data_IF_869954726668
#
_entry.id   IF_869954726668
#
_cell.length_a   1.000
_cell.length_b   1.000
_cell.length_c   1.000
_cell.angle_alpha   90.00
_cell.angle_beta   90.00
_cell.angle_gamma   90.00
#
_symmetry.space_group_name_H-M   'P 1'
#
loop_
_entity.id
_entity.type
_entity.pdbx_description
1 polymer ?
#
# COMPACT_ATOMS: atom_id res chain seq x y z
N UNK A 1 -10.86 -4.64 -0.50
CA UNK A 1 -9.37 -5.35 0.21
C UNK A 1 -10.21 -5.56 1.87
N UNK A 2 -10.42 -6.37 2.08
CA UNK A 2 -10.79 -6.68 3.76
C UNK A 2 -9.31 -5.82 4.70
N UNK A 3 -9.48 -5.14 5.01
CA UNK A 3 -8.77 -4.52 6.28
C UNK A 3 -8.78 -5.76 7.09
N UNK A 4 -8.39 -7.01 7.15
CA UNK A 4 -8.00 -7.99 8.31
C UNK A 4 -6.93 -6.51 9.55
N UNK A 5 -7.75 -6.21 10.10
CA UNK A 5 -7.26 -5.50 11.49
C UNK A 5 -7.11 -6.80 11.99
N UNK A 6 -6.37 -6.75 12.71
CA UNK A 6 -6.06 -8.46 13.29
C UNK A 6 -7.09 -8.75 14.51
N UNK A 7 -8.23 -8.14 15.04
CA UNK A 7 -8.97 -8.06 15.53
C UNK A 7 -8.73 -8.21 17.44
N UNK A 8 -7.56 -7.14 17.51
CA UNK A 8 -7.55 -6.93 18.52
C UNK A 8 -8.30 -6.24 19.97
N UNK A 9 -8.75 -7.15 20.46
CA UNK A 9 -9.77 -6.59 21.72
C UNK A 9 -8.94 -5.86 22.47
N UNK A 10 -8.17 -5.41 22.64
CA UNK A 10 -7.70 -4.28 23.46
C UNK A 10 -7.77 -2.88 22.24
N UNK A 11 -8.33 -2.05 23.06
CA UNK A 11 -8.56 -0.66 22.74
C UNK A 11 -7.31 0.05 21.99
N UNK A 12 -7.76 0.58 21.07
CA UNK A 12 -6.61 1.61 20.52
C UNK A 12 -6.45 2.79 21.46
N UNK A 13 -7.02 3.40 22.20
CA UNK A 13 -6.72 4.26 22.72
C UNK A 13 -6.43 4.67 24.23
N UNK A 14 -5.67 3.52 25.32
CA UNK A 14 -5.88 3.31 26.22
C UNK A 14 -4.51 4.12 26.40
N UNK A 15 -5.56 4.96 27.65
CA UNK A 15 -4.72 5.72 28.57
C UNK A 15 -3.63 5.06 29.52
N UNK A 16 -2.07 4.78 29.05
CA UNK A 16 -1.66 4.18 30.03
C UNK A 16 -0.44 4.96 30.73
N UNK A 17 -0.90 6.49 31.63
CA UNK A 17 -0.17 7.05 32.53
C UNK A 17 -0.88 6.47 34.02
N UNK A 18 -2.02 5.84 33.64
CA UNK A 18 -2.23 5.27 34.91
C UNK A 18 -2.55 3.85 34.63
N UNK A 19 -2.51 2.53 35.77
CA UNK A 19 -2.27 1.60 35.86
C UNK A 19 -3.73 1.10 35.79
N UNK A 20 -4.57 1.60 36.85
CA UNK A 20 -5.53 1.15 36.70
C UNK A 20 -7.02 1.46 35.81
N UNK A 21 -6.55 2.62 34.49
CA UNK A 21 -7.39 2.69 33.03
C UNK A 21 -7.36 1.49 32.29
N UNK A 22 -6.14 0.63 32.30
CA UNK A 22 -5.70 -0.75 31.82
C UNK A 22 -6.00 -2.19 32.53
N UNK A 23 -5.91 -2.24 33.81
CA UNK A 23 -6.06 -2.93 34.83
C UNK A 23 -7.24 -2.91 35.77
N UNK A 24 -8.13 -3.40 35.06
CA UNK A 24 -10.07 -3.48 35.69
C UNK A 24 -10.17 -3.93 37.26
N UNK A 25 -9.07 -4.48 37.26
CA UNK A 25 -9.49 -5.69 38.23
C UNK A 25 -8.08 -5.57 39.56
N UNK A 26 -7.36 -4.62 39.16
CA UNK A 26 -5.76 -4.44 40.58
C UNK A 26 -6.62 -5.13 41.62
N UNK A 27 -5.91 -5.88 42.54
CA UNK A 27 -5.99 -6.19 43.87
C UNK A 27 -4.64 -5.62 44.84
N UNK A 28 -5.40 -5.29 46.29
CA UNK A 28 -4.35 -4.87 46.89
C UNK A 28 -3.56 -6.14 47.01
N UNK A 29 -2.00 -5.89 47.72
CA UNK A 29 -0.96 -6.94 47.65
C UNK A 29 -0.93 -7.66 49.02
N UNK A 30 -2.06 -7.02 49.94
CA UNK A 30 -1.94 -7.76 51.36
C UNK A 30 -3.19 -8.44 51.51
N UNK A 31 -3.84 -9.17 50.21
CA UNK A 31 -4.54 -10.31 50.51
C UNK A 31 -4.43 -11.61 49.45
N UNK A 32 -2.44 -11.96 49.09
CA UNK A 32 -2.34 -13.24 48.30
C UNK A 32 -1.20 -13.13 48.69
N UNK A 33 -0.53 -14.78 48.94
CA UNK A 33 0.56 -15.16 48.66
C UNK A 33 1.28 -15.38 47.61
N UNK A 34 1.72 -15.19 46.91
CA UNK A 34 2.35 -15.60 45.68
C UNK A 34 3.10 -16.81 45.33
N UNK A 35 3.15 -18.03 45.32
CA UNK A 35 3.86 -19.04 44.93
C UNK A 35 4.10 -19.25 43.22
N UNK A 36 5.89 -18.66 43.38
CA UNK A 36 5.99 -18.85 42.17
C UNK A 36 6.27 -20.11 41.39
N UNK A 37 5.40 -20.39 40.07
CA UNK A 37 5.85 -21.42 39.59
C UNK A 37 7.12 -21.67 38.77
N UNK A 38 8.29 -22.96 38.48
CA UNK A 38 9.49 -22.93 38.09
C UNK A 38 8.97 -22.81 36.45
N UNK A 39 8.07 -23.25 36.26
CA UNK A 39 7.51 -23.06 34.51
C UNK A 39 7.73 -21.34 33.86
N UNK A 40 7.91 -21.95 32.58
CA UNK A 40 8.56 -20.32 32.32
C UNK A 40 8.24 -20.46 30.41
N UNK A 41 6.58 -20.79 30.48
CA UNK A 41 5.65 -20.74 29.13
C UNK A 41 5.43 -19.70 28.72
N UNK A 42 5.95 -19.68 27.24
CA UNK A 42 6.02 -18.57 26.54
C UNK A 42 4.71 -18.01 26.21
N UNK A 43 4.53 -16.71 26.54
CA UNK A 43 2.94 -16.14 26.03
C UNK A 43 3.35 -14.98 24.83
N UNK A 44 4.35 -14.62 24.55
CA UNK A 44 4.54 -14.17 23.12
C UNK A 44 6.16 -14.22 22.65
N UNK A 45 6.04 -14.71 21.24
CA UNK A 45 6.71 -14.81 20.48
C UNK A 45 7.77 -13.43 19.97
N UNK A 46 7.17 -12.32 20.06
CA UNK A 46 7.61 -11.65 19.63
C UNK A 46 9.10 -10.78 20.36
N UNK A 47 8.35 -10.89 21.53
CA UNK A 47 9.65 -10.33 22.36
C UNK A 47 10.49 -11.63 23.94
N UNK A 48 9.57 -12.73 23.69
CA UNK A 48 10.20 -13.79 24.58
C UNK A 48 9.39 -13.59 25.91
N UNK A 49 8.48 -12.61 26.06
CA UNK A 49 7.48 -12.70 27.59
C UNK A 49 6.93 -14.31 27.82
N UNK A 50 7.21 -14.45 28.93
CA UNK A 50 6.93 -15.83 29.43
C UNK A 50 6.32 -15.35 30.51
N UNK A 51 5.78 -16.69 30.96
CA UNK A 51 4.90 -16.91 32.40
C UNK A 51 5.17 -16.02 33.70
N UNK A 52 6.91 -16.47 33.84
CA UNK A 52 7.67 -15.69 34.65
C UNK A 52 7.77 -14.59 34.49
N UNK A 53 7.75 -13.37 33.32
CA UNK A 53 7.82 -11.69 33.00
C UNK A 53 6.60 -11.90 33.78
N UNK A 54 5.03 -12.76 33.66
CA UNK A 54 4.08 -11.89 34.22
C UNK A 54 3.48 -12.06 35.71
N UNK A 55 4.44 -13.16 36.26
CA UNK A 55 3.81 -13.05 37.17
C UNK A 55 4.78 -12.03 38.16
N UNK A 56 6.21 -11.46 37.99
CA UNK A 56 7.55 -11.28 38.56
C UNK A 56 7.23 -9.94 37.96
N UNK A 57 6.97 -9.15 36.95
CA UNK A 57 6.78 -7.83 36.54
C UNK A 57 5.49 -7.00 36.79
N UNK A 58 6.12 -5.71 37.35
CA UNK A 58 5.17 -4.90 37.30
C UNK A 58 4.09 -3.95 36.03
N UNK A 59 5.30 -4.85 34.93
CA UNK A 59 5.49 -3.46 33.39
C UNK A 59 4.09 -4.14 32.92
N UNK A 60 2.99 -2.97 32.88
CA UNK A 60 2.23 -2.49 31.63
C UNK A 60 2.77 -1.58 30.58
N UNK A 61 2.76 -2.83 29.10
CA UNK A 61 3.73 -2.31 28.14
C UNK A 61 2.55 -1.30 27.61
N UNK A 62 3.28 -0.40 27.27
CA UNK A 62 2.85 0.98 26.26
C UNK A 62 3.23 0.95 25.05
N UNK A 63 3.67 -0.12 24.45
CA UNK A 63 4.36 -0.24 23.24
C UNK A 63 3.23 -1.68 22.62
N UNK A 64 2.93 -1.68 21.35
CA UNK A 64 1.98 -2.60 20.97
C UNK A 64 1.49 -2.34 19.93
N UNK A 65 1.85 -3.97 18.87
CA UNK A 65 0.92 -4.26 17.76
C UNK A 65 -0.25 -3.49 17.49
N UNK A 66 -0.81 -2.97 16.42
CA UNK A 66 -2.04 -2.42 16.28
C UNK A 66 -2.48 -2.96 14.83
N UNK A 67 -1.64 -3.62 14.25
CA UNK A 67 -1.43 -4.13 12.80
C UNK A 67 -0.15 -4.74 12.31
N UNK A 68 -0.40 -5.57 11.33
CA UNK A 68 0.12 -6.45 11.04
C UNK A 68 0.02 -6.65 9.68
N UNK A 69 1.10 -6.61 8.55
CA UNK A 69 0.59 -7.22 7.49
C UNK A 69 2.00 -7.08 6.45
N UNK A 70 2.03 -8.80 6.03
CA UNK A 70 3.49 -9.12 4.84
C UNK A 70 4.41 -9.32 6.28
N UNK A 71 5.56 -8.88 6.08
CA UNK A 71 6.84 -8.91 7.08
C UNK A 71 6.80 -7.42 7.87
N UNK A 72 5.71 -6.39 7.68
CA UNK A 72 5.55 -5.68 8.39
C UNK A 72 4.96 -5.15 9.44
N UNK A 73 5.14 -4.56 10.17
CA UNK A 73 4.24 -3.94 11.68
C UNK A 73 4.10 -2.45 12.10
N UNK A 74 2.72 -2.34 12.88
CA UNK A 74 2.49 -0.65 13.02
C UNK A 74 2.28 -0.88 14.35
N UNK A 75 2.87 -0.46 15.00
CA UNK A 75 3.27 -0.24 16.62
C UNK A 75 2.52 1.22 17.27
N UNK A 76 2.15 1.04 17.94
CA UNK A 76 1.28 2.03 19.05
C UNK A 76 2.61 2.31 20.09
N UNK A 77 3.14 3.38 20.32
CA UNK A 77 3.63 4.08 21.08
C UNK A 77 3.49 5.16 22.26
N UNK A 78 2.84 4.36 23.19
CA UNK A 78 2.06 5.24 24.39
C UNK A 78 1.03 6.18 23.49
N UNK A 79 0.36 6.95 23.72
CA UNK A 79 -1.13 7.72 22.94
C UNK A 79 -0.50 9.04 21.71
N UNK A 80 1.19 8.84 21.52
CA UNK A 80 1.51 9.96 21.14
C UNK A 80 2.25 9.77 19.75
N UNK A 81 2.60 8.08 19.31
CA UNK A 81 3.78 8.10 18.65
C UNK A 81 2.99 6.14 17.84
N UNK A 82 3.19 6.77 16.30
CA UNK A 82 2.96 5.36 15.55
C UNK A 82 4.32 5.19 15.20
N UNK A 83 4.90 3.56 14.99
CA UNK A 83 6.17 3.12 14.51
C UNK A 83 5.81 2.43 13.17
N UNK A 84 6.03 2.77 12.51
CA UNK A 84 6.28 1.77 11.67
C UNK A 84 7.56 0.57 11.46
N UNK A 85 7.38 -0.71 11.26
CA UNK A 85 8.26 -1.53 11.22
C UNK A 85 7.97 -2.43 10.31
N UNK A 86 9.19 -2.39 9.02
CA UNK A 86 9.58 -2.46 7.77
C UNK A 86 10.62 -3.11 7.69
N UNK A 87 10.68 -4.46 7.16
CA UNK A 87 12.18 -4.77 6.14
C UNK A 87 12.28 -3.49 5.09
N UNK A 88 13.56 -3.18 4.22
CA UNK A 88 13.79 -2.64 3.52
C UNK A 88 13.87 -3.83 2.78
N UNK A 89 12.07 -3.41 1.98
CA UNK A 89 11.57 -4.20 0.83
C UNK A 89 11.76 -3.07 0.06
N UNK A 90 10.92 -3.55 -1.14
CA UNK A 90 10.69 -2.89 -2.40
C UNK A 90 10.36 -1.93 -2.80
N UNK A 91 9.07 -1.20 -1.19
CA UNK A 91 8.19 -0.17 -1.10
C UNK A 91 9.49 1.07 -0.63
N UNK A 92 10.02 1.19 -0.06
CA UNK A 92 11.20 1.86 0.78
C UNK A 92 10.47 3.42 0.63
N UNK A 93 10.36 3.88 1.41
CA UNK A 93 10.33 5.15 2.36
C UNK A 93 9.27 6.20 1.72
N UNK A 94 8.43 5.64 0.90
CA UNK A 94 7.55 6.40 -0.06
C UNK A 94 6.97 7.41 0.90
N UNK A 95 6.56 6.51 2.00
CA UNK A 95 5.16 7.54 2.78
C UNK A 95 6.26 8.54 3.27
N UNK A 96 8.06 7.88 3.76
CA UNK A 96 8.51 9.46 4.62
C UNK A 96 8.76 10.29 3.69
N UNK A 97 9.68 10.39 2.69
CA UNK A 97 10.06 11.17 2.04
C UNK A 97 8.64 12.16 1.24
N UNK A 98 7.20 11.56 1.48
CA UNK A 98 6.35 12.51 0.84
C UNK A 98 5.76 12.97 1.94
N UNK A 99 5.71 12.53 2.94
CA UNK A 99 5.60 13.09 4.65
C UNK A 99 6.45 14.14 4.42
N UNK A 100 7.84 14.07 4.64
CA UNK A 100 8.44 15.02 4.57
C UNK A 100 8.34 16.29 3.80
N UNK A 101 8.14 15.58 2.57
CA UNK A 101 8.37 16.91 1.19
C UNK A 101 7.04 17.83 1.52
N UNK A 102 6.00 16.98 2.29
CA UNK A 102 4.50 17.79 2.71
C UNK A 102 4.96 19.04 3.66
N UNK A 103 5.85 18.26 4.49
CA UNK A 103 5.81 19.04 5.61
C UNK A 103 6.95 20.86 5.48
N UNK A 104 7.42 20.22 4.25
CA UNK A 104 8.38 21.51 3.63
C UNK A 104 7.63 22.52 3.54
N UNK A 105 6.11 22.46 2.76
CA UNK A 105 5.90 23.34 1.97
C UNK A 105 4.95 24.16 2.92
N UNK A 106 5.34 25.62 2.60
CA UNK A 106 4.50 26.81 3.21
C UNK A 106 3.16 26.25 2.82
N UNK A 107 1.99 26.81 3.00
CA UNK A 107 0.92 27.36 3.69
C UNK A 107 -0.13 26.13 3.04
N UNK A 108 0.37 24.52 3.48
CA UNK A 108 -0.43 24.06 3.25
C UNK A 108 -1.47 23.73 4.82
N UNK A 109 -2.41 23.30 3.92
CA UNK A 109 -3.60 22.96 5.17
C UNK A 109 -3.70 21.40 4.92
N UNK A 110 -3.09 20.72 4.75
CA UNK A 110 -3.46 19.40 4.54
C UNK A 110 -3.00 18.71 6.06
N UNK A 111 -4.30 17.60 6.57
CA UNK A 111 -4.07 17.51 7.67
C UNK A 111 -3.33 16.16 7.72
N UNK A 112 -1.99 15.55 7.81
CA UNK A 112 -0.87 14.77 8.08
C UNK A 112 -0.14 14.51 9.74
N UNK A 113 0.26 13.47 9.67
CA UNK A 113 1.12 13.11 11.11
C UNK A 113 1.92 14.43 10.98
N UNK A 114 1.73 14.93 12.46
CA UNK A 114 2.40 16.37 12.33
C UNK A 114 4.26 16.29 12.22
N UNK A 115 4.72 14.96 12.71
CA UNK A 115 6.15 14.70 13.38
C UNK A 115 6.07 13.24 12.49
N UNK A 116 7.98 13.05 11.89
CA UNK A 116 7.86 12.06 11.22
C UNK A 116 9.32 11.72 11.18
N UNK A 117 10.23 11.02 11.69
CA UNK A 117 11.30 10.74 12.06
C UNK A 117 11.83 9.22 11.28
N UNK A 118 12.89 9.14 10.06
CA UNK A 118 13.84 7.80 10.25
C UNK A 118 14.32 7.42 11.58
N UNK A 119 14.29 6.05 12.03
CA UNK A 119 15.16 5.82 12.71
C UNK A 119 16.31 4.80 11.91
N UNK A 120 17.17 4.92 11.79
CA UNK A 120 18.22 4.64 11.39
C UNK A 120 18.70 5.05 10.07
N UNK A 121 19.56 4.41 9.39
CA UNK A 121 20.35 4.88 8.05
C UNK A 121 19.43 4.41 6.67
N UNK A 122 19.07 5.34 5.60
CA UNK A 122 18.61 4.49 4.45
C UNK A 122 18.82 3.83 3.96
N UNK A 123 19.74 3.04 3.86
CA UNK A 123 20.62 1.88 3.64
C UNK A 123 20.13 0.45 4.66
N UNK A 124 19.80 0.75 5.82
CA UNK A 124 19.69 -0.72 6.71
C UNK A 124 18.38 -1.25 6.45
N UNK A 125 19.21 -2.48 6.68
CA UNK A 125 17.99 -3.55 5.70
C UNK A 125 16.66 -3.97 6.65
N UNK A 126 16.47 -3.08 7.72
CA UNK A 126 15.13 -2.79 8.53
C UNK A 126 15.40 -1.41 8.64
N UNK A 127 13.89 -0.99 8.24
CA UNK A 127 13.73 0.75 8.23
C UNK A 127 12.22 0.79 9.20
N UNK A 128 12.74 1.90 10.11
CA UNK A 128 11.75 2.24 11.27
C UNK A 128 11.64 3.51 11.14
N UNK A 129 10.14 3.94 11.06
CA UNK A 129 9.53 5.17 10.72
C UNK A 129 8.70 5.63 12.45
N UNK A 130 9.11 6.68 12.98
CA UNK A 130 8.46 7.09 13.60
C UNK A 130 7.79 7.89 13.11
N UNK A 131 6.08 8.24 13.34
CA UNK A 131 4.60 8.83 13.12
C UNK A 131 4.27 9.37 14.63
N UNK A 132 3.91 10.98 14.43
CA UNK A 132 3.01 11.41 15.39
C UNK A 132 1.72 10.93 15.28
N UNK A 133 1.09 10.51 16.64
CA UNK A 133 -0.17 9.91 15.81
C UNK A 133 -1.48 11.20 15.63
N UNK A 134 -2.16 10.95 14.94
CA UNK A 134 -3.46 10.89 14.62
C UNK A 134 -4.26 11.21 15.11
N UNK A 135 -4.89 12.36 15.97
CA UNK A 135 -5.86 11.70 16.93
C UNK A 135 -7.33 11.93 16.22
N UNK A 136 -7.82 10.74 16.83
CA UNK A 136 -9.51 10.09 16.34
C UNK A 136 -9.58 8.49 15.25
N UNK A 137 -10.57 8.64 15.06
CA UNK A 137 -10.70 6.95 14.32
C UNK A 137 -10.71 6.82 12.65
N UNK A 138 -10.01 5.68 12.18
CA UNK A 138 -10.43 5.60 10.74
C UNK A 138 -11.91 5.67 10.27
N UNK A 139 -12.45 7.08 9.53
CA UNK A 139 -13.93 6.94 8.62
C UNK A 139 -14.55 5.70 8.93
N UNK A 140 -13.90 4.69 7.87
CA UNK A 140 -14.51 3.43 7.26
C UNK A 140 -15.22 2.73 8.93
N UNK A 141 -14.53 2.88 10.42
CA UNK A 141 -15.25 2.02 11.59
C UNK A 141 -16.42 2.71 11.85
N UNK A 142 -16.71 4.18 11.72
CA UNK A 142 -17.98 4.79 11.78
C UNK A 142 -18.74 5.47 10.63
N UNK A 143 -18.27 5.42 9.66
CA UNK A 143 -18.93 6.10 8.22
C UNK A 143 -20.78 5.68 8.60
N UNK A 144 -20.77 4.03 8.69
CA UNK A 144 -22.44 3.72 8.58
C UNK A 144 -22.98 4.19 8.99
N UNK A 145 -22.58 4.89 10.44
CA UNK A 145 -23.40 5.88 11.69
C UNK A 145 -23.99 7.27 11.37
N UNK A 146 -23.10 7.47 9.94
CA UNK A 146 -23.25 9.49 9.69
C UNK A 146 -24.47 9.76 9.30
N UNK A 147 -24.75 10.92 9.38
CA UNK A 147 -25.95 11.31 8.32
C UNK A 147 -25.35 11.54 7.30
N UNK A 148 -26.13 11.76 6.40
CA UNK A 148 -25.85 12.48 5.10
C UNK A 148 -25.15 14.15 4.78
N UNK A 149 -25.97 14.82 5.73
CA UNK A 149 -25.07 16.36 6.22
C UNK A 149 -23.27 15.62 6.51
N UNK A 150 -22.88 15.34 7.24
CA UNK A 150 -22.07 14.73 8.27
C UNK A 150 -21.23 14.08 7.28
N UNK A 151 -21.34 13.27 6.30
CA UNK A 151 -20.61 12.71 4.90
C UNK A 151 -20.59 13.20 4.16
N UNK A 152 -21.07 14.41 3.41
CA UNK A 152 -21.05 16.00 2.58
C UNK A 152 -19.97 16.59 3.27
N UNK A 153 -20.24 16.92 4.36
CA UNK A 153 -19.08 17.75 5.43
C UNK A 153 -17.69 17.28 5.01
N UNK A 154 -17.58 15.70 5.18
CA UNK A 154 -16.33 14.96 5.19
C UNK A 154 -16.09 15.08 3.30
N UNK A 155 -16.72 15.13 3.01
CA UNK A 155 -16.53 15.03 1.47
C UNK A 155 -16.07 16.51 0.84
N UNK A 156 -16.54 17.83 1.28
CA UNK A 156 -16.02 18.63 1.39
C UNK A 156 -14.62 18.92 1.51
N UNK A 157 -14.14 18.89 2.81
CA UNK A 157 -12.82 19.15 3.32
C UNK A 157 -11.91 18.07 2.74
N UNK A 158 -12.05 16.79 2.12
CA UNK A 158 -11.47 16.29 0.93
C UNK A 158 -11.32 17.03 -0.36
N UNK A 159 -12.04 17.24 -0.63
CA UNK A 159 -12.10 18.71 -1.61
C UNK A 159 -10.96 19.57 -1.81
N UNK A 160 -10.91 20.18 -0.80
CA UNK A 160 -10.01 21.38 -0.16
C UNK A 160 -8.63 20.45 0.21
N UNK A 161 -8.43 19.55 0.40
CA UNK A 161 -7.15 18.71 0.93
C UNK A 161 -6.42 18.60 -0.42
N UNK A 162 -7.52 17.68 -1.70
CA UNK A 162 -7.15 17.68 -2.95
C UNK A 162 -6.68 19.15 -3.86
N UNK A 163 -7.08 19.99 -3.67
CA UNK A 163 -7.32 21.22 -4.28
C UNK A 163 -5.66 21.83 -3.99
N UNK A 164 -5.16 21.88 -2.49
CA UNK A 164 -4.25 22.07 -2.44
C UNK A 164 -3.04 21.15 -2.93
N UNK A 165 -3.54 19.75 -2.75
CA UNK A 165 -2.34 18.76 -3.09
C UNK A 165 -2.28 18.71 -4.74
N UNK A 166 -3.23 18.94 -5.48
CA UNK A 166 -2.99 19.13 -6.88
C UNK A 166 -2.50 19.81 -7.52
N UNK A 167 -2.08 20.70 -7.02
CA UNK A 167 -1.32 22.32 -7.19
C UNK A 167 0.31 21.99 -7.19
N UNK A 168 0.83 20.26 -6.61
CA UNK A 168 1.93 20.24 -7.01
C UNK A 168 1.69 19.44 -7.75
N UNK A 169 2.85 19.88 -9.67
CA UNK A 169 2.99 19.41 -10.47
C UNK A 169 4.15 18.46 -10.88
N UNK A 170 4.32 17.75 -11.81
CA UNK A 170 5.85 17.50 -12.07
C UNK A 170 5.91 17.06 -13.62
N UNK A 171 6.68 16.99 -14.51
CA UNK A 171 7.04 17.22 -15.64
C UNK A 171 6.89 15.88 -16.76
N UNK A 172 6.82 14.91 -15.42
CA UNK A 172 6.81 13.18 -15.61
C UNK A 172 6.17 12.16 -14.64
N UNK A 173 6.13 11.69 -14.91
CA UNK A 173 5.12 10.59 -13.28
C UNK A 173 6.73 10.00 -12.69
N UNK A 174 6.44 10.32 -11.53
CA UNK A 174 7.80 10.09 -10.59
C UNK A 174 7.11 10.16 -9.49
N UNK A 175 8.18 9.64 -7.95
CA UNK A 175 7.51 10.23 -6.32
C UNK A 175 8.22 11.24 -6.26
N UNK A 176 8.04 11.90 -5.57
CA UNK A 176 8.28 13.12 -4.84
C UNK A 176 10.03 13.24 -4.70
N UNK A 177 10.50 12.56 -4.79
CA UNK A 177 12.19 12.76 -4.68
C UNK A 177 12.32 12.53 -6.31
N UNK A 178 11.54 12.18 -7.20
CA UNK A 178 12.12 12.38 -8.75
C UNK A 178 12.31 10.40 -8.89
N UNK A 179 12.43 9.41 -8.38
CA UNK A 179 12.71 7.88 -8.21
C UNK A 179 10.93 7.42 -9.33
N UNK A 180 11.29 6.59 -9.93
CA UNK A 180 9.98 5.68 -10.91
C UNK A 180 8.52 5.05 -10.11
N UNK A 181 7.65 5.40 -10.37
CA UNK A 181 6.22 4.88 -10.09
C UNK A 181 6.94 3.15 -9.87
N UNK A 182 5.58 2.76 -9.06
CA UNK A 182 5.13 1.31 -9.81
C UNK A 182 4.19 1.21 -10.27
N UNK A 183 3.76 0.52 -11.45
CA UNK A 183 2.31 0.08 -12.16
C UNK A 183 1.96 -0.63 -11.05
N UNK A 184 0.61 0.10 -10.46
CA UNK A 184 -0.39 -0.52 -9.32
C UNK A 184 -1.48 -0.30 -10.26
N UNK A 185 -1.34 -0.35 -11.73
CA UNK A 185 -3.09 -0.02 -12.44
C UNK A 185 -2.94 -0.71 -13.78
N UNK A 186 -2.08 -0.64 -14.77
CA UNK A 186 -2.18 -1.18 -16.01
C UNK A 186 -1.66 -2.61 -15.69
N UNK A 187 -0.71 -2.54 -15.46
CA UNK A 187 0.21 -4.25 -15.03
C UNK A 187 0.30 -4.82 -13.59
N UNK A 188 -1.27 -4.71 -13.13
CA UNK A 188 -1.50 -5.48 -12.07
C UNK A 188 -0.96 -7.01 -12.56
N UNK A 189 -0.20 -7.68 -11.97
CA UNK A 189 0.66 -8.86 -12.21
C UNK A 189 0.95 -9.83 -10.76
N UNK A 190 1.61 -9.17 -10.12
CA UNK A 190 1.88 -10.50 -8.77
C UNK A 190 0.62 -9.54 -7.67
N UNK A 191 0.72 -8.39 -7.29
CA UNK A 191 -0.49 -7.52 -6.70
C UNK A 191 -0.55 -6.45 -7.10
N UNK A 192 -2.09 -5.83 -7.13
CA UNK A 192 -2.76 -4.68 -6.57
C UNK A 192 -1.77 -3.26 -5.95
N UNK A 193 -0.74 -3.36 -5.59
CA UNK A 193 -0.02 -3.18 -4.05
C UNK A 193 1.07 -2.59 -4.62
N UNK A 194 1.81 -1.98 -4.26
CA UNK A 194 3.54 -1.06 -4.44
C UNK A 194 4.45 -2.39 -4.64
N UNK A 195 5.63 -2.45 -5.57
CA UNK A 195 6.18 -3.32 -5.67
C UNK A 195 5.79 -4.47 -6.71
N UNK A 196 4.98 -4.41 -7.06
CA UNK A 196 4.62 -4.82 -8.23
C UNK A 196 6.05 -5.02 -9.73
N UNK A 197 5.67 -6.10 -10.76
CA UNK A 197 6.49 -6.56 -11.60
C UNK A 197 7.18 -5.63 -12.51
N UNK A 198 6.28 -4.19 -12.43
CA UNK A 198 6.35 -3.47 -13.50
C UNK A 198 6.42 -1.68 -12.78
N UNK A 199 6.83 -0.75 -13.55
CA UNK A 199 6.80 0.15 -13.45
C UNK A 199 6.10 1.44 -14.16
N UNK A 200 5.86 2.84 -14.32
CA UNK A 200 5.34 3.52 -14.94
C UNK A 200 6.40 4.08 -15.34
N UNK A 201 6.64 4.21 -16.93
CA UNK A 201 7.64 4.86 -17.66
C UNK A 201 7.43 6.59 -17.31
N UNK A 202 8.21 7.42 -17.97
CA UNK A 202 8.57 9.07 -17.35
C UNK A 202 7.34 9.43 -19.30
N UNK A 203 6.81 8.73 -19.83
CA UNK A 203 5.77 9.20 -20.34
C UNK A 203 4.77 8.05 -21.04
N UNK A 204 3.85 8.91 -21.28
CA UNK A 204 2.39 7.67 -21.79
C UNK A 204 3.04 6.42 -22.83
N UNK A 205 4.08 6.88 -23.52
CA UNK A 205 4.90 6.37 -24.58
C UNK A 205 5.47 5.12 -24.67
N UNK A 206 6.38 5.58 -23.19
CA UNK A 206 7.31 5.21 -22.64
C UNK A 206 6.56 3.92 -21.49
N UNK A 207 6.10 3.87 -20.96
CA UNK A 207 5.01 3.20 -20.20
C UNK A 207 4.16 1.87 -21.14
N UNK A 208 3.45 2.53 -22.36
CA UNK A 208 2.97 1.19 -22.88
C UNK A 208 4.35 0.40 -23.64
N UNK A 209 5.66 1.09 -23.81
CA UNK A 209 6.77 0.36 -24.66
C UNK A 209 7.29 -0.23 -23.54
N UNK A 210 7.63 -0.08 -22.48
CA UNK A 210 7.97 -0.94 -21.19
C UNK A 210 7.10 -2.23 -20.82
N UNK A 211 5.84 -2.27 -21.41
CA UNK A 211 4.96 -3.33 -21.09
C UNK A 211 4.47 -3.87 -22.65
N UNK A 212 5.32 -3.36 -23.71
CA UNK A 212 5.04 -3.73 -25.13
C UNK A 212 5.03 -5.19 -25.43
N UNK A 213 5.90 -6.07 -24.64
CA UNK A 213 5.62 -7.78 -25.12
C UNK A 213 4.56 -8.22 -24.39
N UNK A 214 4.65 -7.85 -23.66
CA UNK A 214 3.72 -8.23 -22.46
C UNK A 214 2.00 -7.79 -23.38
N UNK A 215 1.94 -6.64 -23.49
CA UNK A 215 0.89 -6.29 -24.12
C UNK A 215 0.54 -6.73 -26.22
N UNK A 216 1.89 -7.55 -26.15
CA UNK A 216 1.37 -7.84 -27.42
C UNK A 216 1.15 -9.30 -27.62
N UNK A 217 1.80 -9.71 -26.68
CA UNK A 217 1.27 -11.24 -26.27
C UNK A 217 0.22 -11.40 -25.70
N UNK A 218 -0.64 -10.66 -24.84
CA UNK A 218 -1.74 -9.94 -24.60
C UNK A 218 -3.13 -9.72 -26.28
N UNK A 219 -2.37 -8.89 -27.19
CA UNK A 219 -3.04 -8.99 -27.97
C UNK A 219 -3.07 -10.21 -28.91
N UNK A 220 -1.84 -11.03 -29.31
CA UNK A 220 -2.19 -12.41 -29.66
C UNK A 220 -2.93 -12.94 -29.17
N UNK A 221 -3.40 -13.51 -28.07
CA UNK A 221 -4.67 -14.11 -27.47
C UNK A 221 -5.93 -13.70 -27.64
N UNK A 222 -5.88 -12.10 -27.74
CA UNK A 222 -7.30 -11.45 -27.78
C UNK A 222 -7.75 -11.90 -29.22
N UNK A 223 -6.98 -11.52 -30.67
CA UNK A 223 -7.20 -11.12 -32.25
C UNK A 223 -6.87 -12.75 -32.56
N UNK A 224 -6.31 -13.95 -31.70
CA UNK A 224 -5.86 -15.17 -32.03
C UNK A 224 -5.26 -15.38 -33.30
N UNK A 225 -4.50 -14.45 -33.43
CA UNK A 225 -2.99 -14.52 -34.44
C UNK A 225 -1.62 -14.56 -34.08
N UNK A 226 -0.64 -14.29 -34.59
CA UNK A 226 0.72 -14.35 -34.58
C UNK A 226 1.30 -13.93 -35.55
N UNK A 227 0.62 -13.18 -36.21
CA UNK A 227 1.12 -11.92 -37.82
C UNK A 227 1.56 -10.86 -36.75
N UNK A 228 2.62 -10.30 -36.93
CA UNK A 228 3.43 -9.82 -36.33
C UNK A 228 3.29 -8.35 -36.97
N UNK A 229 2.51 -8.24 -38.15
CA UNK A 229 2.07 -7.00 -38.63
C UNK A 229 0.44 -6.29 -38.20
N UNK A 230 -0.32 -7.15 -38.02
CA UNK A 230 -1.12 -7.32 -37.29
C UNK A 230 -1.28 -6.97 -35.79
N UNK A 231 -0.32 -7.72 -34.98
CA UNK A 231 0.01 -7.63 -33.77
C UNK A 231 0.64 -6.12 -33.67
N UNK A 232 1.36 -5.78 -34.41
CA UNK A 232 1.88 -3.89 -34.28
C UNK A 232 0.62 -3.44 -34.55
N UNK A 233 0.13 -3.03 -35.70
CA UNK A 233 -0.96 -2.68 -35.56
C UNK A 233 -2.39 -2.41 -34.75
N UNK A 234 -2.63 -3.34 -34.30
CA UNK A 234 -3.57 -3.26 -33.14
C UNK A 234 -2.37 -2.90 -31.56
N UNK A 235 -0.91 -3.09 -31.36
CA UNK A 235 -0.22 -2.54 -30.80
C UNK A 235 -0.30 -0.81 -30.74
N UNK A 236 -0.21 0.01 -32.14
CA UNK A 236 -0.25 1.11 -32.41
C UNK A 236 -1.47 1.75 -31.98
N UNK A 237 -2.67 0.98 -31.91
CA UNK A 237 -4.04 1.57 -31.90
C UNK A 237 -4.05 1.52 -30.79
N UNK A 238 -3.92 0.99 -29.80
CA UNK A 238 -3.93 0.67 -28.20
C UNK A 238 -2.90 2.09 -27.85
N UNK A 239 -1.86 2.54 -28.65
CA UNK A 239 -1.42 4.10 -28.33
C UNK A 239 -1.78 4.51 -28.17
N UNK A 240 -2.18 4.72 -29.55
CA UNK A 240 -2.94 5.91 -30.19
C UNK A 240 -3.97 6.41 -29.49
N UNK A 241 -4.95 5.33 -28.94
CA UNK A 241 -6.12 5.29 -28.28
C UNK A 241 -6.07 5.92 -26.61
N UNK A 242 -4.45 5.68 -26.16
CA UNK A 242 -4.33 5.79 -24.55
C UNK A 242 -4.53 7.31 -24.39
N UNK A 243 -5.28 7.32 -22.93
CA UNK A 243 -5.56 8.85 -22.24
C UNK A 243 -4.50 9.70 -22.29
N UNK A 244 -4.38 10.77 -22.62
CA UNK A 244 -3.25 12.00 -22.13
C UNK A 244 -2.90 11.86 -21.15
N UNK A 245 -2.14 11.59 -20.42
CA UNK A 245 -1.42 11.46 -18.84
C UNK A 245 -1.04 13.39 -18.50
N UNK A 246 -1.05 13.93 -19.11
CA UNK A 246 -0.91 15.37 -18.51
C UNK A 246 -1.98 15.91 -18.17
N UNK A 247 -1.69 16.74 -17.21
CA UNK A 247 -0.66 17.46 -16.55
C UNK A 247 -0.75 16.29 -14.98
N UNK A 248 0.84 16.11 -14.81
CA UNK A 248 0.88 15.22 -13.57
C UNK A 248 0.80 15.60 -12.52
N UNK A 249 -0.39 15.25 -11.50
CA UNK A 249 0.03 15.60 -10.32
C UNK A 249 -0.24 14.84 -9.13
N UNK A 250 0.08 15.63 -7.91
CA UNK A 250 0.64 15.04 -6.95
C UNK A 250 -0.89 14.21 -6.31
N UNK A 251 -0.65 13.17 -5.85
CA UNK A 251 -1.83 12.19 -5.64
C UNK A 251 -1.19 11.31 -4.67
N UNK A 252 -2.54 11.02 -3.62
CA UNK A 252 -2.22 10.06 -2.45
C UNK A 252 -2.27 8.79 -2.81
N UNK A 253 -2.58 8.09 -3.88
CA UNK A 253 -2.50 6.80 -4.89
C UNK A 253 -3.50 5.70 -3.89
N UNK A 254 -3.59 5.90 -2.57
CA UNK A 254 -4.67 5.16 -1.91
C UNK A 254 -5.60 5.78 -0.68
N UNK A 255 -6.17 6.59 -1.86
CA UNK A 255 -6.87 7.72 -0.90
C UNK A 255 -7.99 6.67 -0.39
N UNK A 256 -8.45 6.13 0.93
CA UNK A 256 -9.26 5.00 1.02
C UNK A 256 -10.01 5.64 2.71
N UNK A 257 -11.56 5.24 3.17
CA UNK A 257 -12.03 5.65 4.54
C UNK A 257 -10.87 4.85 5.36
N UNK A 258 -10.24 3.91 5.18
CA UNK A 258 -9.32 3.73 6.44
C UNK A 258 -7.70 4.56 6.85
N UNK A 259 -7.55 5.31 5.49
CA UNK A 259 -6.64 5.88 5.30
C UNK A 259 -7.46 7.62 5.93
N UNK A 260 -8.38 7.89 6.35
CA UNK A 260 -8.93 9.08 6.72
C UNK A 260 -8.86 9.12 8.20
N UNK A 261 -8.04 9.84 9.33
CA UNK A 261 -9.01 9.62 10.48
C UNK A 261 -9.32 11.10 10.45
N UNK A 262 -10.51 10.92 11.53
CA UNK A 262 -11.30 11.79 11.75
C UNK A 262 -11.60 11.86 13.38
N UNK A 263 -12.13 13.39 13.80
CA UNK A 263 -12.40 13.49 15.18
C UNK A 263 -13.32 14.77 15.11
N UNK A 264 -14.54 14.44 15.87
CA UNK A 264 -15.75 15.87 16.08
C UNK A 264 -15.89 16.62 14.47
N UNK A 265 -16.23 15.57 13.72
CA UNK A 265 -16.98 16.56 12.32
C UNK A 265 -15.55 16.71 11.29
N UNK A 266 -14.42 16.75 11.55
CA UNK A 266 -13.33 17.36 11.31
C UNK A 266 -11.92 16.40 10.66
N UNK A 267 -11.50 16.05 9.75
CA UNK A 267 -10.31 15.04 9.19
C UNK A 267 -8.77 15.68 10.29
N UNK A 268 -9.01 15.03 10.81
CA UNK A 268 -7.54 15.31 11.78
C UNK A 268 -5.81 14.65 10.69
N UNK A 269 -5.95 13.41 9.92
CA UNK A 269 -4.92 13.30 9.41
C UNK A 269 -5.11 12.55 8.40
N UNK A 270 -4.50 12.76 7.52
CA UNK A 270 -4.66 11.77 6.10
C UNK A 270 -3.22 11.10 5.88
N UNK A 271 -2.98 9.34 6.46
CA UNK A 271 -1.91 8.54 6.49
C UNK A 271 -1.60 7.27 5.29
N UNK A 272 -0.62 6.98 5.58
CA UNK A 272 -0.22 5.89 4.25
C UNK A 272 0.08 6.50 3.48
N UNK A 273 1.18 7.39 2.75
CA UNK A 273 1.15 7.94 1.78
C UNK A 273 2.62 6.87 0.56
N UNK A 274 2.50 5.61 1.10
CA UNK A 274 3.10 4.68 0.44
C UNK A 274 3.23 4.81 -0.45
N UNK A 275 1.94 5.02 -1.55
CA UNK A 275 1.50 4.88 -2.60
C UNK A 275 1.18 6.51 -3.37
N UNK A 276 2.15 7.59 -2.64
CA UNK A 276 1.97 8.35 -3.39
C UNK A 276 3.09 9.42 -4.30
N UNK A 277 2.15 9.86 -5.35
CA UNK A 277 3.36 10.30 -6.19
C UNK A 277 3.05 11.00 -7.43
N UNK A 278 3.41 11.63 -8.59
CA UNK A 278 3.09 12.49 -9.40
C UNK A 278 2.51 11.51 -10.74
N UNK A 279 1.21 11.36 -10.96
CA UNK A 279 0.29 10.29 -11.44
C UNK A 279 -0.68 11.41 -12.40
N UNK A 280 -0.97 10.84 -14.08
CA UNK A 280 -1.71 11.35 -14.72
C UNK A 280 -2.82 12.00 -13.46
N UNK A 281 -3.54 13.04 -13.84
CA UNK A 281 -4.71 13.88 -13.80
C UNK A 281 -5.79 13.63 -13.46
N UNK A 282 -5.99 12.01 -14.33
CA UNK A 282 -7.00 10.94 -14.18
C UNK A 282 -7.21 10.12 -13.15
N UNK A 283 -5.65 9.61 -12.99
CA UNK A 283 -5.84 8.11 -12.65
C UNK A 283 -6.20 7.72 -11.31
N UNK A 284 -6.17 8.62 -10.10
CA UNK A 284 -6.51 8.60 -8.74
C UNK A 284 -8.16 8.37 -8.84
N UNK A 285 -8.64 8.69 -9.53
CA UNK A 285 -10.18 8.87 -9.98
C UNK A 285 -10.49 7.19 -10.35
N UNK A 286 -9.73 6.88 -11.60
CA UNK A 286 -10.18 5.32 -12.29
C UNK A 286 -9.69 4.47 -10.88
N UNK A 287 -8.42 4.71 -10.15
CA UNK A 287 -8.19 4.01 -9.19
C UNK A 287 -9.63 3.39 -7.75
N UNK A 288 -10.13 5.17 -7.81
CA UNK A 288 -11.69 4.87 -6.95
C UNK A 288 -12.50 3.99 -7.50
N UNK A 289 -12.57 4.38 -9.04
CA UNK A 289 -13.91 3.43 -9.77
C UNK A 289 -13.48 2.09 -10.10
N UNK A 290 -12.32 1.60 -9.53
CA UNK A 290 -11.66 0.08 -10.07
C UNK A 290 -12.08 -0.61 -8.81
N UNK A 291 -11.50 0.39 -7.19
CA UNK A 291 -11.40 -0.65 -6.41
C UNK A 291 -12.07 -0.31 -5.16
N UNK A 292 -12.94 0.83 -5.61
CA UNK A 292 -13.86 1.60 -4.59
C UNK A 292 -14.95 0.55 -4.03
N UNK A 293 -15.30 0.80 -2.70
CA UNK A 293 -16.62 -0.14 -2.11
C UNK A 293 -17.57 1.11 -2.47
N UNK A 294 -19.06 0.88 -1.99
CA UNK A 294 -19.80 1.58 -1.58
C UNK A 294 -19.57 2.62 -0.57
N UNK A 295 -19.09 2.76 0.07
CA UNK A 295 -18.59 3.57 1.42
C UNK A 295 -18.00 4.73 0.98
N UNK A 296 -16.70 4.42 -0.04
CA UNK A 296 -15.88 4.72 -1.07
C UNK A 296 -17.00 5.21 -1.61
N UNK A 297 -17.40 5.29 -2.64
CA UNK A 297 -18.53 5.87 -4.04
C UNK A 297 -18.99 6.83 -3.19
N UNK A 298 -19.57 6.54 -1.66
CA UNK A 298 -20.72 7.97 -1.12
C UNK A 298 -19.79 9.14 -0.35
N UNK A 299 -18.36 8.85 -0.05
CA UNK A 299 -17.55 9.49 0.19
C UNK A 299 -16.72 10.61 -0.91
N UNK A 300 -16.65 9.80 -1.54
CA UNK A 300 -15.37 10.46 -3.20
C UNK A 300 -16.10 10.73 -4.19
N UNK A 301 -17.31 10.15 -4.57
CA UNK A 301 -18.33 10.30 -5.80
C UNK A 301 -18.02 12.14 -6.05
N UNK A 302 -18.82 12.61 -4.69
CA UNK A 302 -19.21 14.42 -5.01
C UNK A 302 -18.04 14.69 -5.09
N UNK A 303 -16.69 14.53 -4.32
CA UNK A 303 -15.92 14.94 -4.47
C UNK A 303 -14.81 14.88 -6.02
N UNK A 304 -15.25 13.83 -6.68
CA UNK A 304 -14.31 14.08 -8.00
C UNK A 304 -15.46 14.69 -8.95
N UNK A 305 -16.65 14.39 -8.54
CA UNK A 305 -17.59 15.26 -9.50
C UNK A 305 -16.94 17.17 -9.39
N UNK A 306 -17.15 17.15 -8.34
CA UNK A 306 -16.35 19.06 -7.92
C UNK A 306 -14.75 19.32 -8.50
N UNK A 307 -14.25 18.17 -8.60
CA UNK A 307 -12.81 18.14 -8.50
C UNK A 307 -12.50 18.53 -10.15
N UNK A 308 -13.33 17.62 -10.71
CA UNK A 308 -12.88 17.05 -12.40
C UNK A 308 -13.75 17.89 -13.10
N UNK A 309 -15.01 18.73 -13.01
CA UNK A 309 -16.23 18.67 -13.87
C UNK A 309 -16.11 19.03 -15.61
N UNK A 310 -15.24 19.46 -15.59
CA UNK A 310 -14.38 19.73 -17.37
C UNK A 310 -14.02 18.33 -17.87
N UNK A 311 -13.38 17.35 -17.18
CA UNK A 311 -12.82 16.50 -18.48
C UNK A 311 -13.85 15.32 -18.43
N UNK A 312 -13.26 14.66 -19.25
CA UNK A 312 -13.75 13.31 -19.93
C UNK A 312 -14.46 12.25 -18.80
N UNK A 313 -15.69 11.72 -18.97
CA UNK A 313 -16.67 11.20 -18.12
C UNK A 313 -15.83 9.74 -17.67
N UNK A 314 -15.57 9.05 -16.22
CA UNK A 314 -14.95 8.45 -15.92
C UNK A 314 -15.06 7.49 -16.86
N UNK A 315 -16.08 7.48 -17.44
CA UNK A 315 -16.17 5.94 -18.57
C UNK A 315 -15.51 5.85 -19.67
N UNK A 316 -15.56 7.10 -20.06
CA UNK A 316 -14.39 7.56 -21.68
C UNK A 316 -13.15 7.31 -21.27
N UNK A 317 -12.42 7.76 -20.29
CA UNK A 317 -11.08 7.21 -19.24
C UNK A 317 -10.95 6.15 -19.52
N UNK A 318 -12.13 5.67 -18.56
CA UNK A 318 -11.90 4.15 -18.79
C UNK A 318 -12.02 3.33 -19.81
N UNK A 319 -12.43 3.84 -21.44
CA UNK A 319 -12.70 2.99 -22.18
C UNK A 319 -11.21 3.28 -23.39
N UNK A 320 -10.50 4.52 -22.73
CA UNK A 320 -9.27 4.45 -23.23
C UNK A 320 -7.93 3.83 -23.01
N UNK A 321 -8.27 3.78 -21.75
CA UNK A 321 -7.04 2.58 -20.78
C UNK A 321 -7.73 0.98 -21.02
N UNK A 322 -8.89 0.75 -20.99
CA UNK A 322 -9.31 -0.78 -20.70
C UNK A 322 -8.61 -1.65 -21.83
N UNK A 323 -8.55 -1.21 -23.00
CA UNK A 323 -7.81 -2.14 -23.92
C UNK A 323 -6.41 -2.64 -23.67
N UNK A 324 -5.23 -1.77 -23.31
CA UNK A 324 -4.04 -1.77 -22.67
C UNK A 324 -4.39 -2.64 -21.28
N UNK A 325 -4.79 -2.62 -20.11
CA UNK A 325 -5.12 -3.51 -19.12
C UNK A 325 -6.08 -4.52 -19.74
N UNK A 326 -6.57 -4.94 -20.57
CA UNK A 326 -6.83 -6.20 -20.83
C UNK A 326 -6.38 -6.94 -21.71
N UNK A 327 -5.17 -6.36 -22.72
CA UNK A 327 -4.07 -7.04 -23.07
C UNK A 327 -3.15 -7.54 -22.42
N UNK A 328 -2.82 -6.39 -21.30
CA UNK A 328 -1.78 -7.12 -20.25
C UNK A 328 -2.54 -7.68 -19.36
N UNK A 329 -3.75 -8.08 -19.20
CA UNK A 329 -4.54 -9.60 -18.13
C UNK A 329 -4.52 -10.58 -19.15
N UNK A 330 -4.42 -10.65 -20.52
CA UNK A 330 -4.72 -11.96 -21.20
C UNK A 330 -3.10 -12.43 -21.19
N UNK A 331 -2.32 -11.87 -20.90
CA UNK A 331 -0.53 -12.13 -21.13
C UNK A 331 -0.47 -13.26 -19.78
N UNK A 332 -0.17 -14.40 -19.46
CA UNK A 332 -0.17 -15.07 -18.79
C UNK A 332 1.48 -14.72 -17.88
N UNK A 333 1.81 -14.67 -16.50
CA UNK A 333 2.63 -14.54 -15.94
C UNK A 333 3.26 -15.22 -14.95
N UNK A 334 4.60 -15.87 -15.12
CA UNK A 334 5.01 -16.63 -13.86
C UNK A 334 6.17 -15.63 -12.98
N UNK A 335 5.47 -15.95 -11.86
CA UNK A 335 6.56 -15.19 -10.67
C UNK A 335 7.55 -15.70 -10.33
N UNK A 336 8.71 -15.30 -10.15
CA UNK A 336 9.99 -15.61 -9.57
C UNK A 336 9.96 -15.93 -8.06
N UNK A 337 9.78 -16.83 -7.71
CA UNK A 337 10.16 -16.73 -5.98
C UNK A 337 8.52 -17.22 -5.56
N UNK A 338 7.17 -16.56 -6.34
CA UNK A 338 6.01 -17.35 -5.41
C UNK A 338 6.05 -18.82 -5.28
N UNK A 339 5.30 -18.88 -4.04
CA UNK A 339 5.32 -20.67 -3.88
C UNK A 339 6.63 -20.99 -2.99
N UNK A 340 7.79 -20.34 -2.80
CA UNK A 340 8.52 -20.42 -1.79
C UNK A 340 8.12 -19.21 -0.88
N UNK A 341 8.03 -20.45 0.56
CA UNK A 341 7.69 -19.67 1.76
C UNK A 341 8.27 -20.52 3.07
N UNK A 342 8.53 -19.83 3.94
CA UNK A 342 8.98 -20.40 5.44
C UNK A 342 7.96 -20.56 5.98
N UNK A 343 7.85 -21.52 7.37
CA UNK A 343 6.60 -21.54 8.09
C UNK A 343 7.24 -21.57 9.40
N UNK A 344 6.07 -20.48 10.25
CA UNK A 344 6.70 -20.58 11.62
C UNK A 344 6.51 -22.11 12.30
N UNK A 345 7.64 -22.19 13.47
CA UNK A 345 7.29 -23.52 14.24
C UNK A 345 5.98 -23.46 15.21
N UNK A 346 5.49 -24.60 15.31
CA UNK A 346 4.17 -24.71 15.79
C UNK A 346 4.45 -23.65 17.04
N UNK A 347 3.15 -22.86 17.69
CA UNK A 347 2.69 -22.67 18.80
C UNK A 347 2.67 -23.61 20.09
N UNK A 348 1.60 -24.23 19.45
CA UNK A 348 1.68 -25.76 19.98
C UNK A 348 1.56 -26.89 19.81
N UNK A 349 1.13 -27.63 20.36
CA UNK A 349 1.32 -29.51 20.30
C UNK A 349 -0.29 -29.75 19.58
N UNK A 350 -1.13 -28.77 19.49
CA UNK A 350 -2.38 -28.56 18.99
C UNK A 350 -2.43 -28.12 17.70
N UNK A 351 -1.70 -26.95 17.30
CA UNK A 351 -2.01 -26.14 16.04
C UNK A 351 -0.05 -26.39 15.56
N UNK A 352 -0.06 -27.91 14.44
CA UNK A 352 1.00 -28.08 13.90
C UNK A 352 1.59 -26.77 12.83
N UNK A 353 0.95 -25.55 12.34
CA UNK A 353 1.23 -24.92 11.66
C UNK A 353 0.58 -23.69 12.17
N UNK A 354 1.72 -22.49 12.53
CA UNK A 354 1.65 -21.25 12.47
C UNK A 354 1.94 -20.56 11.06
N UNK A 355 1.69 -19.14 10.92
CA UNK A 355 1.73 -18.10 9.77
C UNK A 355 3.19 -18.27 9.10
N UNK A 356 3.44 -18.39 8.30
CA UNK A 356 4.57 -18.35 7.59
C UNK A 356 5.18 -16.92 6.86
N UNK A 357 6.39 -17.14 6.36
CA UNK A 357 7.06 -15.68 5.50
C UNK A 357 7.37 -16.54 3.78
N UNK A 358 6.67 -15.45 2.77
CA UNK A 358 7.03 -15.91 1.76
C UNK A 358 8.58 -15.43 1.12
N UNK A 359 8.61 -15.54 -0.04
CA UNK A 359 9.89 -14.73 -0.79
C UNK A 359 9.92 -13.41 -0.70
N UNK A 360 8.36 -13.16 -1.14
CA UNK A 360 7.97 -11.58 -1.05
C UNK A 360 8.80 -10.87 -0.25
N UNK A 361 8.15 -11.39 1.16
CA UNK A 361 7.85 -10.75 2.33
C UNK A 361 9.38 -10.51 2.86
N UNK A 362 10.22 -11.47 2.70
CA UNK A 362 12.19 -11.40 2.39
C UNK A 362 12.38 -10.29 1.72
N UNK A 363 12.66 -9.39 0.81
CA UNK A 363 12.98 -8.48 0.09
C UNK A 363 13.58 -9.08 -1.46
N UNK A 364 13.10 -10.35 -1.80
CA UNK A 364 13.63 -11.30 -3.25
C UNK A 364 13.01 -10.18 -4.33
N UNK A 365 13.58 -9.43 -5.12
CA UNK A 365 12.78 -9.32 -6.24
C UNK A 365 12.03 -9.63 -7.02
N UNK A 366 10.48 -9.25 -6.85
CA UNK A 366 9.58 -9.88 -7.70
C UNK A 366 9.90 -9.14 -9.50
N UNK A 367 10.48 -10.49 -10.12
CA UNK A 367 10.47 -9.91 -11.78
C UNK A 367 9.88 -11.34 -12.10
N UNK A 368 8.28 -11.23 -13.24
CA UNK A 368 7.79 -12.01 -13.26
C UNK A 368 8.82 -12.56 -15.09
N UNK A 369 8.40 -13.67 -15.60
CA UNK A 369 8.25 -14.20 -16.94
C UNK A 369 6.59 -14.55 -17.75
N UNK A 370 7.01 -13.65 -19.14
CA UNK A 370 5.71 -14.66 -19.49
C UNK A 370 5.66 -15.81 -19.77
N UNK A 371 4.64 -16.42 -19.63
CA UNK A 371 4.29 -18.16 -19.49
C UNK A 371 2.98 -18.40 -20.24
N UNK A 372 2.79 -19.84 -19.88
CA UNK A 372 1.49 -20.13 -21.36
C UNK A 372 0.99 -19.67 -22.72
N UNK A 373 2.28 -19.26 -23.64
CA UNK A 373 2.73 -19.52 -24.62
C UNK A 373 2.67 -20.66 -25.54
N UNK A 374 2.17 -20.43 -26.57
CA UNK A 374 2.19 -21.82 -27.62
C UNK A 374 3.63 -21.39 -28.26
N UNK A 375 4.32 -22.77 -28.77
CA UNK A 375 5.57 -22.26 -29.63
C UNK A 375 5.15 -21.44 -30.64
N UNK A 376 4.38 -20.88 -31.36
CA UNK A 376 4.22 -20.02 -32.59
C UNK A 376 4.22 -18.61 -32.09
N UNK A 377 3.75 -18.26 -30.65
CA UNK A 377 3.73 -17.29 -30.03
C UNK A 377 5.09 -17.23 -28.98
N UNK A 378 5.49 -17.89 -28.64
CA UNK A 378 7.16 -18.27 -28.44
C UNK A 378 8.23 -17.89 -29.94
N UNK A 379 8.19 -17.61 -30.35
CA UNK A 379 8.71 -17.64 -31.84
C UNK A 379 8.55 -16.04 -32.04
N UNK A 380 7.53 -15.43 -31.81
CA UNK A 380 6.64 -14.11 -32.01
C UNK A 380 7.40 -13.15 -31.34
N UNK A 381 7.50 -13.71 -29.41
CA UNK A 381 7.91 -12.86 -28.61
C UNK A 381 9.51 -13.12 -28.53
N UNK A 382 10.22 -14.20 -29.21
CA UNK A 382 11.64 -14.22 -29.66
C UNK A 382 11.92 -12.50 -30.32
N UNK A 383 10.64 -12.31 -31.16
CA UNK A 383 10.92 -10.96 -32.19
C UNK A 383 11.07 -9.62 -30.96
N UNK A 384 10.50 -9.97 -29.80
CA UNK A 384 10.75 -8.39 -29.06
C UNK A 384 11.44 -8.71 -28.08
N UNK A 385 11.76 -6.97 -27.79
CA UNK A 385 13.22 -6.98 -26.41
C UNK A 385 12.25 -6.56 -25.06
N UNK A 386 12.08 -7.50 -24.03
CA UNK A 386 11.51 -7.33 -23.11
C UNK A 386 12.36 -6.72 -22.08
N UNK A 387 12.37 -5.60 -21.18
CA UNK A 387 13.27 -5.35 -20.29
C UNK A 387 12.71 -6.17 -18.88
N UNK A 388 13.89 -6.24 -18.47
CA UNK A 388 13.26 -6.99 -16.72
C UNK A 388 13.26 -5.30 -16.38
N UNK A 389 12.16 -4.83 -15.88
CA UNK A 389 11.83 -4.06 -15.05
C UNK A 389 13.00 -3.63 -13.64
N UNK A 390 13.46 -4.76 -12.97
CA UNK A 390 14.02 -4.54 -12.17
C UNK A 390 15.60 -5.08 -12.40
N UNK A 391 16.03 -5.15 -13.70
CA UNK A 391 17.37 -5.53 -13.68
C UNK A 391 18.55 -4.19 -13.43
N UNK A 392 18.06 -3.20 -12.98
CA UNK A 392 19.03 -1.98 -12.60
C UNK A 392 18.62 -1.76 -11.11
N UNK A 393 17.76 -2.43 -10.38
CA UNK A 393 17.83 -2.16 -8.23
C UNK A 393 18.54 -3.37 -8.00
N UNK A 394 18.86 -3.88 -8.48
CA UNK A 394 20.16 -5.99 -8.15
C UNK A 394 20.74 -5.03 -7.01
N UNK A 395 21.22 -4.36 -6.28
CA UNK A 395 21.80 -4.29 -4.87
C UNK A 395 21.27 -5.02 -3.63
N UNK A 396 20.23 -5.96 -4.25
CA UNK A 396 20.18 -6.86 -2.87
C UNK A 396 20.67 -8.20 -3.45
N UNK A 397 21.52 -8.52 -2.49
CA UNK A 397 22.09 -9.38 -2.78
C UNK A 397 21.36 -10.78 -2.69
N UNK A 398 21.11 -11.67 -3.23
CA UNK A 398 20.18 -13.00 -3.07
C UNK A 398 20.42 -13.50 -1.55
N UNK A 399 19.60 -13.87 -0.83
CA UNK A 399 19.18 -15.04 0.24
C UNK A 399 19.22 -16.23 -0.33
N UNK A 400 20.38 -16.37 -0.15
CA UNK A 400 21.21 -17.50 -0.63
C UNK A 400 20.29 -18.92 -0.14
N UNK A 401 20.35 -20.18 -0.76
CA UNK A 401 19.03 -21.04 -0.68
C UNK A 401 19.50 -22.24 0.64
#
# INVERSE_FOLDING_TARGET
MKTLGTGNEAPDDLDYTDPTLKFKTLVRADDYTVSLGPDRDELCCNCGWNTRNQEESSYGSRVRIIHTRDNSAIWTIGTQWILRDQPRDRFLGNNYITLKFLHEQRGLNIPIPQEIRRLGKPTDPIQFTLESRVPGNPLRGFWPTLSQEEKAGYSRQIVDFLRQLRQFTAPRPQKVDGSQLDDVFLAECSSNQPGNCFKIGYSADEWLDNLGPDLRMGLSKIHKTVDPVVIEEKFQELKASFPSCEPYVLTHGDLNLSNIIAKDGKIQGIVDWERAGYYPWWMEQQLFWKQGDSYMHELLGPVWEELMPEFDPPELIAKKIFPAAKAFGYCDHEHLGIGKGWSKPPFCKCRPVQGGFSAKDWGTPLSCKITGLRAEQEALLEGYKRKDPWAEDAHVPPVEE
#
